data_IF_534173427674
#
_entry.id   IF_534173427674
#
_cell.length_a   1.000
_cell.length_b   1.000
_cell.length_c   1.000
_cell.angle_alpha   90.00
_cell.angle_beta   90.00
_cell.angle_gamma   90.00
#
_symmetry.space_group_name_H-M   'P 1'
#
loop_
_entity.id
_entity.type
_entity.pdbx_description
1 polymer ?
#
# COMPACT_ATOMS: atom_id res chain seq x y z
N UNK A 1 13.48 6.80 41.81
CA UNK A 1 14.15 7.16 40.48
C UNK A 1 14.18 6.21 39.54
N UNK A 2 13.28 5.07 38.66
CA UNK A 2 13.62 4.11 38.17
C UNK A 2 14.06 4.25 36.53
N UNK A 3 14.89 4.66 36.21
CA UNK A 3 15.03 4.71 34.72
C UNK A 3 14.73 3.73 33.57
N UNK A 4 13.85 2.99 33.28
CA UNK A 4 13.31 1.95 32.31
C UNK A 4 14.22 2.64 30.77
N UNK A 5 15.22 2.16 31.08
CA UNK A 5 15.62 1.98 29.63
C UNK A 5 14.99 1.55 28.55
N UNK A 6 13.95 1.85 27.84
CA UNK A 6 13.28 1.12 26.89
C UNK A 6 14.44 0.45 25.61
N UNK A 7 14.58 -0.07 25.43
CA UNK A 7 15.69 -0.34 24.06
C UNK A 7 14.32 -0.51 23.12
N UNK A 8 15.35 0.39 22.39
CA UNK A 8 14.69 0.66 20.87
C UNK A 8 15.13 -0.48 19.70
N UNK A 9 15.72 -1.72 20.35
CA UNK A 9 15.69 -2.86 19.15
C UNK A 9 14.34 -3.67 19.78
N UNK A 10 13.91 -3.88 20.57
CA UNK A 10 12.49 -4.91 20.46
C UNK A 10 11.47 -4.50 19.75
N UNK A 11 11.22 -4.38 18.47
CA UNK A 11 9.91 -4.13 17.47
C UNK A 11 9.43 -5.58 17.53
N UNK A 12 8.44 -6.02 18.85
CA UNK A 12 7.67 -6.85 19.45
C UNK A 12 6.84 -7.27 18.67
N UNK A 13 6.81 -8.49 18.11
CA UNK A 13 5.66 -9.16 16.91
C UNK A 13 4.34 -8.51 17.23
N UNK A 14 3.47 -8.13 18.39
CA UNK A 14 2.77 -7.57 18.71
C UNK A 14 2.15 -5.99 18.28
N UNK A 15 3.25 -5.40 18.34
CA UNK A 15 3.19 -3.99 17.66
C UNK A 15 3.05 -3.69 15.93
N UNK A 16 3.55 -4.82 15.54
CA UNK A 16 3.56 -4.71 13.62
C UNK A 16 1.84 -5.05 13.56
N UNK A 17 1.23 -6.24 14.39
CA UNK A 17 -0.09 -6.56 13.78
C UNK A 17 -0.95 -5.74 14.47
N UNK A 18 -0.79 -5.02 15.38
CA UNK A 18 -1.59 -3.49 15.79
C UNK A 18 -1.43 -2.59 14.85
N UNK A 19 -0.93 -1.93 14.60
CA UNK A 19 -0.17 -0.96 13.82
C UNK A 19 -0.86 -1.38 11.90
N UNK A 20 -0.65 -3.10 11.89
CA UNK A 20 -1.70 -3.48 10.36
C UNK A 20 -3.72 -3.08 10.49
N UNK A 21 -4.00 -3.52 12.04
CA UNK A 21 -4.82 -3.16 12.61
C UNK A 21 -5.92 -1.79 12.14
N UNK A 22 -4.54 -0.73 12.26
CA UNK A 22 -5.03 0.95 12.37
C UNK A 22 -4.57 1.41 11.18
N UNK A 23 -4.61 0.70 10.12
CA UNK A 23 -4.51 0.74 8.69
C UNK A 23 -5.42 1.14 8.23
N UNK A 24 -6.09 2.21 7.27
CA UNK A 24 -7.23 2.40 6.22
C UNK A 24 -7.51 1.51 6.04
N UNK A 25 -8.54 0.70 5.30
CA UNK A 25 -8.77 -0.05 4.18
C UNK A 25 -9.57 0.46 3.31
N UNK A 26 -10.39 1.20 3.20
CA UNK A 26 -10.93 1.78 2.49
C UNK A 26 -10.98 3.09 2.04
N UNK A 27 -11.00 3.54 0.96
CA UNK A 27 -10.94 5.21 0.74
C UNK A 27 -11.71 6.14 1.55
N UNK A 28 -12.63 6.10 2.52
CA UNK A 28 -13.53 6.27 3.29
C UNK A 28 -13.16 6.97 4.62
N UNK A 29 -12.17 5.85 4.75
CA UNK A 29 -11.06 5.40 6.32
C UNK A 29 -9.98 6.61 6.05
N UNK A 30 -9.57 6.87 4.89
CA UNK A 30 -8.36 7.69 5.06
C UNK A 30 -8.42 9.16 5.38
N UNK A 31 -8.00 9.24 6.34
CA UNK A 31 -8.48 10.81 6.74
C UNK A 31 -7.00 11.39 5.99
N UNK A 32 -8.16 12.81 5.49
CA UNK A 32 -7.16 14.12 4.47
C UNK A 32 -7.37 13.61 3.33
N UNK A 33 -6.28 14.71 2.97
CA UNK A 33 -6.01 14.59 1.01
C UNK A 33 -7.34 14.36 1.18
N UNK A 34 -8.08 15.20 0.98
CA UNK A 34 -9.31 14.93 -0.20
C UNK A 34 -9.20 15.07 -0.91
N UNK A 35 -8.05 15.77 -1.52
CA UNK A 35 -8.40 16.06 -3.54
C UNK A 35 -8.17 14.55 -4.32
N UNK A 36 -6.90 14.19 -3.30
CA UNK A 36 -5.98 12.81 -4.18
C UNK A 36 -7.27 11.58 -4.23
N UNK A 37 -7.83 12.04 -2.79
CA UNK A 37 -8.97 10.36 -2.35
C UNK A 37 -10.30 10.44 -3.46
N UNK A 38 -10.61 12.47 -4.00
CA UNK A 38 -11.68 12.23 -5.17
C UNK A 38 -11.27 11.87 -6.51
N UNK A 39 -9.82 12.12 -6.56
CA UNK A 39 -9.01 11.69 -8.26
C UNK A 39 -8.88 10.10 -8.43
N UNK A 40 -8.54 9.81 -7.22
CA UNK A 40 -8.59 7.89 -6.88
C UNK A 40 -10.04 7.12 -7.19
N UNK A 41 -11.22 8.16 -6.24
CA UNK A 41 -12.50 7.79 -6.72
C UNK A 41 -12.78 7.88 -7.58
N UNK A 42 -12.44 8.57 -8.53
CA UNK A 42 -13.07 8.71 -9.95
C UNK A 42 -12.52 8.08 -11.05
N UNK A 43 -11.43 7.66 -11.05
CA UNK A 43 -10.12 6.70 -11.78
C UNK A 43 -10.32 4.81 -11.24
N UNK A 44 -10.63 4.78 -10.17
CA UNK A 44 -10.61 3.66 -9.50
C UNK A 44 -12.25 3.30 -10.40
N UNK A 45 -13.11 3.82 -9.70
CA UNK A 45 -14.78 3.54 -10.15
C UNK A 45 -15.25 3.39 -11.48
N UNK A 46 -14.25 4.27 -12.71
CA UNK A 46 -14.19 4.18 -13.43
C UNK A 46 -13.64 2.78 -14.67
N UNK A 47 -12.50 1.87 -14.04
CA UNK A 47 -11.89 1.14 -14.10
C UNK A 47 -12.38 0.12 -13.64
N UNK A 48 -13.31 0.22 -12.13
CA UNK A 48 -14.19 -1.29 -11.92
C UNK A 48 -15.41 -1.12 -12.73
N UNK A 49 -15.79 0.11 -13.40
CA UNK A 49 -17.54 0.29 -14.02
C UNK A 49 -16.76 -0.74 -15.42
N UNK A 50 -15.47 -0.31 -16.24
CA UNK A 50 -14.97 -0.94 -17.70
C UNK A 50 -14.58 -2.55 -16.98
N UNK A 51 -14.74 -3.07 -15.56
CA UNK A 51 -14.17 -4.20 -15.54
C UNK A 51 -12.00 -4.23 -15.85
N UNK A 52 -11.59 -3.38 -15.63
CA UNK A 52 -10.03 -3.16 -16.21
C UNK A 52 -9.51 -3.32 -15.05
N UNK A 53 -7.78 -3.10 -15.51
CA UNK A 53 -7.08 -2.36 -14.19
C UNK A 53 -6.87 -1.12 -14.08
N UNK A 54 -6.88 -0.74 -12.98
CA UNK A 54 -6.68 0.68 -12.84
C UNK A 54 -5.09 0.87 -13.67
N UNK A 55 -5.32 2.34 -13.73
CA UNK A 55 -3.98 2.46 -14.34
C UNK A 55 -2.85 2.79 -13.52
N UNK A 56 -1.24 2.69 -13.63
CA UNK A 56 -0.22 2.69 -13.21
C UNK A 56 -0.61 4.44 -12.53
N UNK A 57 -0.33 4.27 -10.99
CA UNK A 57 -0.16 5.67 -9.87
C UNK A 57 1.22 5.99 -9.58
N UNK A 58 1.46 6.59 -9.65
CA UNK A 58 2.44 7.55 -8.68
C UNK A 58 2.52 8.27 -7.55
N UNK A 59 2.71 7.46 -6.30
CA UNK A 59 2.46 8.20 -4.87
C UNK A 59 3.73 8.92 -4.67
N UNK A 60 3.64 10.03 -4.15
CA UNK A 60 5.04 10.65 -3.60
C UNK A 60 4.82 11.96 -2.84
N UNK A 61 5.89 12.01 -2.38
CA UNK A 61 5.89 12.71 -0.55
C UNK A 61 6.82 12.39 0.49
N UNK A 62 6.80 12.70 1.45
CA UNK A 62 7.59 13.12 2.64
C UNK A 62 7.24 11.27 3.39
N UNK A 63 7.92 10.57 3.92
CA UNK A 63 7.63 9.36 4.95
C UNK A 63 6.76 9.95 5.78
N UNK A 64 5.62 9.02 6.56
CA UNK A 64 4.61 9.05 6.93
C UNK A 64 3.08 9.49 6.82
N UNK A 65 3.23 9.74 5.14
CA UNK A 65 1.83 10.68 5.00
C UNK A 65 0.91 9.31 4.14
N UNK A 66 1.25 7.83 4.22
CA UNK A 66 0.37 7.33 4.18
C UNK A 66 0.41 6.45 2.47
N UNK A 67 1.54 6.50 1.71
CA UNK A 67 1.66 6.23 0.36
C UNK A 67 1.53 4.90 0.49
N UNK A 68 2.48 3.75 1.25
CA UNK A 68 1.99 2.35 1.25
C UNK A 68 0.27 1.82 1.61
N UNK A 69 -0.16 2.90 2.69
CA UNK A 69 -1.76 2.63 2.99
C UNK A 69 -2.31 2.93 2.05
N UNK A 70 -2.38 4.02 0.96
CA UNK A 70 -2.61 4.52 0.09
C UNK A 70 -2.88 3.01 -1.23
N UNK A 71 -1.63 2.50 -1.27
CA UNK A 71 -1.32 1.70 -2.64
C UNK A 71 -2.01 0.36 -1.77
N UNK A 72 -1.98 -0.16 -0.79
CA UNK A 72 -3.27 -1.27 -0.06
C UNK A 72 -4.78 -0.59 -0.03
N UNK A 73 -5.15 -0.14 -0.20
CA UNK A 73 -6.22 0.50 -0.40
C UNK A 73 -6.93 0.50 -1.84
N UNK A 74 -5.52 1.09 -2.60
CA UNK A 74 -6.08 0.97 -4.19
C UNK A 74 -6.69 -0.60 -4.42
N UNK A 75 -5.60 -1.07 -4.15
CA UNK A 75 -5.51 -2.97 -4.21
C UNK A 75 -7.08 -3.48 -3.44
N UNK A 76 -7.46 -3.04 -2.42
CA UNK A 76 -8.64 -3.37 -1.82
C UNK A 76 -10.00 -3.04 -2.67
N UNK A 77 -10.08 -1.73 -3.18
CA UNK A 77 -10.87 -1.00 -3.64
C UNK A 77 -11.24 -1.75 -5.15
N UNK A 78 -10.65 -2.14 -5.77
CA UNK A 78 -10.04 -2.51 -7.06
C UNK A 78 -10.78 -4.34 -6.78
N UNK A 79 -10.48 -5.04 -5.57
CA UNK A 79 -10.30 -6.05 -5.07
C UNK A 79 -9.82 -6.87 -5.44
N UNK A 80 -8.33 -6.65 -6.08
CA UNK A 80 -7.13 -7.30 -6.08
C UNK A 80 -6.41 -7.66 -4.84
N UNK A 81 -5.47 -8.36 -5.64
CA UNK A 81 -4.04 -8.81 -4.05
C UNK A 81 -3.34 -8.25 -4.73
N UNK A 82 -2.44 -7.26 -3.27
CA UNK A 82 -1.15 -6.83 -2.95
C UNK A 82 -0.12 -7.29 -2.96
N UNK A 83 0.57 -6.77 -3.67
CA UNK A 83 2.09 -6.98 -3.90
C UNK A 83 2.93 -6.30 -3.39
N UNK A 84 3.84 -6.33 -2.41
CA UNK A 84 4.56 -5.35 -1.64
C UNK A 84 6.15 -5.72 -2.01
N UNK A 85 6.82 -5.04 -2.87
CA UNK A 85 8.22 -5.14 -3.28
C UNK A 85 8.80 -3.15 -2.66
N UNK A 86 10.17 -3.71 -2.86
CA UNK A 86 11.16 -2.06 -2.67
C UNK A 86 12.17 -2.36 -4.04
N UNK A 87 12.38 -0.57 -4.19
CA UNK A 87 13.56 -0.60 -5.20
C UNK A 87 15.04 -1.56 -4.79
N UNK A 88 14.99 -1.48 -3.50
CA UNK A 88 16.19 -2.29 -3.13
C UNK A 88 16.02 -3.61 -2.92
N UNK A 89 15.30 -4.10 -2.79
CA UNK A 89 15.16 -5.83 -3.00
C UNK A 89 15.19 -6.28 -4.03
N UNK A 90 15.03 -4.94 -5.50
CA UNK A 90 15.07 -5.48 -6.85
C UNK A 90 16.07 -5.53 -6.46
N UNK A 91 17.53 -6.29 -6.70
CA UNK A 91 18.99 -6.11 -6.90
C UNK A 91 19.18 -6.87 -8.28
N UNK A 92 18.40 -7.64 -9.06
CA UNK A 92 18.81 -8.07 -10.37
C UNK A 92 17.91 -7.99 -10.96
N UNK A 93 17.75 -7.75 -12.47
CA UNK A 93 16.38 -8.15 -13.51
C UNK A 93 15.64 -9.51 -13.49
N UNK A 94 16.16 -10.28 -12.97
CA UNK A 94 15.46 -11.45 -12.40
C UNK A 94 14.24 -11.07 -11.56
N UNK A 95 14.62 -10.72 -10.69
CA UNK A 95 13.82 -10.42 -9.40
C UNK A 95 12.79 -9.91 -9.84
N UNK A 96 12.15 -8.48 -10.86
CA UNK A 96 10.88 -8.30 -11.31
C UNK A 96 10.28 -9.20 -12.15
N UNK A 97 11.28 -10.08 -13.06
CA UNK A 97 10.56 -10.46 -13.90
C UNK A 97 9.59 -11.88 -13.50
N UNK A 98 10.61 -12.32 -12.10
CA UNK A 98 9.99 -13.43 -11.19
C UNK A 98 8.68 -13.31 -10.06
N UNK A 99 8.70 -11.38 -9.96
CA UNK A 99 7.26 -10.91 -9.20
C UNK A 99 6.19 -10.83 -10.55
N UNK A 100 6.61 -9.89 -11.59
CA UNK A 100 5.69 -10.01 -12.74
C UNK A 100 5.25 -11.07 -12.89
N UNK A 101 5.85 -12.17 -13.24
CA UNK A 101 5.41 -13.51 -13.69
C UNK A 101 4.29 -14.43 -12.92
N UNK A 102 4.41 -14.03 -11.37
CA UNK A 102 3.23 -14.32 -10.63
C UNK A 102 1.98 -13.64 -10.13
N UNK A 103 2.14 -12.20 -10.94
CA UNK A 103 0.74 -11.33 -10.72
C UNK A 103 -0.21 -12.09 -11.15
N UNK A 104 -1.50 -12.02 -11.05
CA UNK A 104 -2.88 -12.42 -11.38
C UNK A 104 -3.50 -10.80 -12.09
N UNK A 105 -4.38 -11.28 -13.25
CA UNK A 105 -5.11 -9.78 -13.78
C UNK A 105 -5.52 -8.73 -12.71
N UNK A 106 -5.37 -7.80 -12.93
CA UNK A 106 -5.79 -6.85 -12.10
C UNK A 106 -4.97 -6.78 -10.77
N UNK A 107 -3.71 -7.09 -10.30
CA UNK A 107 -2.77 -7.14 -8.90
C UNK A 107 -2.55 -5.84 -9.10
N UNK A 108 -2.12 -5.28 -7.69
CA UNK A 108 -1.58 -4.52 -7.86
C UNK A 108 -0.05 -4.68 -7.03
N UNK A 109 0.93 -4.18 -7.74
CA UNK A 109 2.68 -4.15 -7.71
C UNK A 109 2.40 -2.85 -6.70
N UNK A 110 3.41 -2.54 -5.70
CA UNK A 110 3.82 -1.73 -4.99
C UNK A 110 5.25 -1.78 -4.92
#
# INVERSE_FOLDING_TARGET
MREEFVDPTTRDEGDAHADSALRPRRLSDFVGQSELKNHLSIVLGAARQRNEAADHVLLAGPPGLGKTTMAGIVANEMGAKFHVTSGPALERAGDLAAILTKLEERDVLF
#
